data_IF_672514643148
#
_entry.id   IF_672514643148
#
_cell.length_a   1.000
_cell.length_b   1.000
_cell.length_c   1.000
_cell.angle_alpha   90.00
_cell.angle_beta   90.00
_cell.angle_gamma   90.00
#
_symmetry.space_group_name_H-M   'P 1'
#
loop_
_entity.id
_entity.type
_entity.pdbx_description
1 polymer ?
#
# COMPACT_ATOMS: atom_id res chain seq x y z
N UNK A 1 10.27 5.78 -13.94
CA UNK A 1 9.81 4.39 -12.66
C UNK A 1 8.40 4.92 -12.31
N UNK A 2 7.38 4.13 -12.68
CA UNK A 2 6.32 4.51 -12.06
C UNK A 2 5.80 4.32 -11.18
N UNK A 3 5.37 4.76 -10.05
CA UNK A 3 4.89 4.65 -8.52
C UNK A 3 3.55 4.59 -8.26
N UNK A 4 3.06 4.10 -7.28
CA UNK A 4 1.82 3.82 -6.87
C UNK A 4 1.63 4.28 -5.61
N UNK A 5 1.05 5.51 -4.81
CA UNK A 5 1.09 5.77 -3.88
C UNK A 5 -0.48 5.02 -2.66
N UNK A 6 0.15 4.59 -1.57
CA UNK A 6 -0.66 4.05 -0.72
C UNK A 6 -0.65 4.59 0.88
N UNK A 7 -2.24 5.03 0.91
CA UNK A 7 -2.63 6.11 2.03
C UNK A 7 -2.93 4.88 3.24
N UNK A 8 -3.04 3.84 2.69
CA UNK A 8 -3.39 3.02 4.27
C UNK A 8 -2.19 2.63 5.06
N UNK A 9 -2.10 2.26 5.91
CA UNK A 9 -0.71 2.19 6.46
C UNK A 9 -1.15 0.65 6.74
N UNK A 10 -2.19 0.16 6.81
CA UNK A 10 -2.36 -1.49 6.94
C UNK A 10 -1.91 -2.18 5.37
N UNK A 11 -2.27 -1.35 4.06
CA UNK A 11 -1.84 -2.21 2.99
C UNK A 11 -0.21 -1.78 2.77
N UNK A 12 0.20 -0.80 3.08
CA UNK A 12 1.74 -0.59 3.33
C UNK A 12 2.17 -1.70 3.80
N UNK A 13 1.92 -1.66 5.08
CA UNK A 13 2.37 -3.37 5.72
C UNK A 13 2.26 -4.40 5.28
N UNK A 14 1.11 -4.67 4.71
CA UNK A 14 1.17 -6.34 4.23
C UNK A 14 1.84 -6.14 2.64
N UNK A 15 2.14 -4.86 2.35
CA UNK A 15 3.10 -5.21 0.69
C UNK A 15 4.60 -5.47 1.68
N UNK A 16 5.06 -4.56 2.71
CA UNK A 16 6.03 -4.85 2.98
C UNK A 16 6.73 -6.20 3.55
N UNK A 17 5.45 -6.86 3.76
CA UNK A 17 5.65 -8.02 4.93
C UNK A 17 5.42 -8.69 3.48
N UNK A 18 4.93 -8.72 2.30
CA UNK A 18 5.16 -9.62 0.96
C UNK A 18 6.36 -9.11 0.37
N UNK A 19 7.62 -8.73 1.05
CA UNK A 19 8.69 -8.26 0.05
C UNK A 19 8.59 -7.17 -0.57
N UNK A 20 7.51 -6.38 -1.38
CA UNK A 20 7.74 -5.15 -1.96
C UNK A 20 8.32 -4.19 -0.99
N UNK A 21 9.26 -3.53 -2.12
CA UNK A 21 10.05 -2.98 -1.54
C UNK A 21 9.48 -0.83 -1.09
N UNK A 22 9.04 -0.39 0.07
CA UNK A 22 8.83 1.04 0.03
C UNK A 22 9.94 1.54 -0.61
N UNK A 23 9.45 2.47 -1.46
CA UNK A 23 10.52 3.75 -2.61
C UNK A 23 10.56 4.68 -1.39
N UNK A 24 9.65 5.06 -0.80
CA UNK A 24 9.48 6.56 -0.41
C UNK A 24 8.08 6.68 0.78
N UNK A 25 8.39 7.64 1.84
CA UNK A 25 6.84 7.77 2.43
C UNK A 25 7.25 9.17 2.31
N UNK A 26 5.59 10.21 2.32
CA UNK A 26 5.91 11.69 2.51
C UNK A 26 4.75 11.94 2.89
N UNK A 27 4.72 13.17 3.08
CA UNK A 27 3.42 13.76 3.91
C UNK A 27 1.95 13.96 2.41
N UNK A 28 0.48 13.29 3.41
CA UNK A 28 -0.19 13.75 2.29
C UNK A 28 -0.38 15.50 2.18
N UNK A 29 -0.56 16.01 0.74
CA UNK A 29 -0.71 17.08 0.39
C UNK A 29 -1.86 18.32 0.88
N UNK A 30 -2.73 17.20 1.70
CA UNK A 30 -4.14 18.04 1.87
C UNK A 30 -3.95 18.30 3.87
N UNK A 31 -3.33 16.99 4.46
CA UNK A 31 -3.15 16.91 5.19
C UNK A 31 -1.93 16.01 5.81
N UNK A 32 -1.13 17.53 6.53
CA UNK A 32 0.14 16.63 6.71
C UNK A 32 0.39 16.02 7.91
N UNK A 33 -0.57 15.45 8.70
CA UNK A 33 -0.81 14.31 9.86
C UNK A 33 -0.67 13.07 9.16
N UNK A 34 -1.23 12.74 7.87
CA UNK A 34 -1.03 11.21 7.23
C UNK A 34 0.10 11.50 6.67
N UNK A 35 0.74 9.99 6.26
CA UNK A 35 1.57 9.23 5.41
C UNK A 35 1.01 9.17 4.46
N UNK A 36 1.57 9.17 3.04
CA UNK A 36 1.37 8.56 1.83
C UNK A 36 2.77 7.38 1.47
N UNK A 37 2.74 6.25 1.98
CA UNK A 37 3.39 5.26 1.17
C UNK A 37 3.79 4.41 -0.24
N UNK A 38 4.92 5.11 -0.98
CA UNK A 38 5.07 5.34 -2.23
C UNK A 38 5.75 3.85 -2.99
N UNK A 39 5.44 2.88 -3.60
CA UNK A 39 5.82 1.73 -3.90
C UNK A 39 5.62 1.53 -5.05
N UNK A 40 6.91 0.79 -5.84
CA UNK A 40 6.70 0.77 -7.47
C UNK A 40 5.50 0.17 -7.96
N UNK A 41 5.04 0.52 -8.76
CA UNK A 41 3.78 0.11 -10.10
C UNK A 41 4.51 -1.14 -10.37
N UNK A 42 3.61 -2.18 -9.80
CA UNK A 42 3.97 -3.81 -11.04
C UNK A 42 2.96 -4.62 -11.22
N UNK A 43 2.58 -5.38 -11.81
CA UNK A 43 1.40 -6.43 -11.89
C UNK A 43 1.35 -7.06 -10.42
N UNK A 44 2.78 -7.70 -10.09
CA UNK A 44 2.46 -8.10 -9.22
C UNK A 44 2.14 -7.84 -7.36
N UNK A 45 2.31 -6.45 -7.48
CA UNK A 45 1.98 -5.31 -6.00
C UNK A 45 0.65 -5.37 -6.38
N UNK A 46 -0.07 -5.13 -7.58
CA UNK A 46 -1.70 -4.77 -7.56
C UNK A 46 -2.11 -6.30 -7.07
N UNK A 47 -1.41 -7.64 -7.92
CA UNK A 47 -2.05 -8.94 -7.41
C UNK A 47 -1.96 -9.40 -5.84
N UNK A 48 -1.01 -8.90 -5.40
CA UNK A 48 -1.07 -8.86 -3.92
C UNK A 48 -1.74 -7.74 -3.32
N UNK A 49 -2.20 -6.27 -3.55
CA UNK A 49 -3.18 -6.22 -3.08
C UNK A 49 -4.93 -6.35 -3.16
N UNK A 50 -5.03 -7.13 -4.22
CA UNK A 50 -6.21 -7.87 -4.36
C UNK A 50 -6.67 -8.58 -3.30
N UNK A 51 -5.32 -9.58 -3.20
CA UNK A 51 -5.72 -10.66 -2.04
C UNK A 51 -5.74 -10.47 -0.91
N UNK A 52 -5.26 -8.87 -0.63
CA UNK A 52 -5.33 -8.75 0.73
C UNK A 52 -6.97 -8.15 1.61
N UNK A 53 -7.44 -7.82 -0.05
CA UNK A 53 -8.66 -7.12 0.19
C UNK A 53 -9.75 -8.53 0.06
N UNK A 54 -9.68 -9.37 -0.32
CA UNK A 54 -10.54 -11.07 0.14
C UNK A 54 -9.89 -11.11 1.20
N UNK A 55 -8.93 -11.10 2.06
CA UNK A 55 -8.77 -11.46 3.50
C UNK A 55 -8.98 -10.30 4.49
N UNK A 56 -9.61 -9.36 3.80
CA UNK A 56 -9.86 -8.06 4.30
C UNK A 56 -11.65 -8.28 4.85
N UNK A 57 -12.65 -8.87 3.61
CA UNK A 57 -13.75 -8.88 3.60
C UNK A 57 -14.17 -10.39 4.12
N UNK A 58 -12.94 -10.48 4.89
CA UNK A 58 -13.67 -12.50 5.48
C UNK A 58 -13.13 -11.95 7.19
N UNK A 59 -12.75 -11.20 7.48
CA UNK A 59 -12.78 -10.28 9.06
C UNK A 59 -13.69 -9.41 9.23
N UNK A 60 -13.86 -8.68 7.99
CA UNK A 60 -14.96 -7.22 8.64
C UNK A 60 -16.71 -8.22 8.40
N UNK A 61 -17.09 -9.36 8.36
CA UNK A 61 -18.37 -9.98 9.06
C UNK A 61 -18.05 -10.58 10.48
#
# INVERSE_FOLDING_TARGET
MKTIAINSQRMAGWLMFNRFNLVRIESDKRDNSRNVYLFKDTQELRQCMNRYNEFKSMIDE
#
